data_IF_486827352334
#
_entry.id   IF_486827352334
#
_cell.length_a   1.000
_cell.length_b   1.000
_cell.length_c   1.000
_cell.angle_alpha   90.00
_cell.angle_beta   90.00
_cell.angle_gamma   90.00
#
_symmetry.space_group_name_H-M   'P 1'
#
loop_
_entity.id
_entity.type
_entity.pdbx_description
1 polymer ?
#
# COMPACT_ATOMS: atom_id res chain seq x y z
N UNK A 1 11.35 -14.16 -3.71
CA UNK A 1 11.06 -14.20 -4.99
C UNK A 1 9.44 -15.28 -4.84
N UNK A 2 8.83 -14.94 -5.47
CA UNK A 2 6.85 -15.59 -5.32
C UNK A 2 7.11 -15.90 -6.24
N UNK A 3 7.77 -16.41 -7.49
CA UNK A 3 7.60 -17.23 -8.57
C UNK A 3 8.36 -18.48 -8.29
N UNK A 4 9.35 -19.00 -6.87
CA UNK A 4 9.95 -19.71 -6.81
C UNK A 4 9.15 -21.05 -6.43
N UNK A 5 9.21 -22.22 -7.00
CA UNK A 5 8.91 -23.45 -7.47
C UNK A 5 8.86 -24.10 -5.85
N UNK A 6 7.93 -25.02 -5.63
CA UNK A 6 7.72 -25.42 -4.33
C UNK A 6 9.42 -26.85 -4.11
N UNK A 7 9.58 -27.45 -5.75
CA UNK A 7 10.93 -28.10 -5.69
C UNK A 7 12.46 -27.59 -5.59
N UNK A 8 12.35 -26.21 -6.15
CA UNK A 8 13.45 -25.25 -5.49
C UNK A 8 14.19 -24.89 -3.78
N UNK A 9 12.90 -24.49 -3.26
CA UNK A 9 12.87 -23.95 -2.17
C UNK A 9 13.34 -25.69 -1.38
N UNK A 10 12.50 -26.32 -1.18
CA UNK A 10 12.84 -27.88 -0.47
C UNK A 10 14.65 -28.61 -0.86
N UNK A 11 14.69 -28.13 -1.72
CA UNK A 11 16.55 -28.17 -2.08
C UNK A 11 17.79 -27.35 -0.96
N UNK A 12 17.11 -26.04 -1.07
CA UNK A 12 17.55 -24.44 -0.37
C UNK A 12 17.70 -25.45 0.85
N UNK A 13 16.25 -25.74 1.67
CA UNK A 13 15.81 -25.28 2.84
C UNK A 13 15.84 -27.22 3.71
N UNK A 14 16.34 -28.14 2.68
CA UNK A 14 16.23 -29.93 3.14
C UNK A 14 15.08 -30.29 3.45
N UNK A 15 14.05 -29.59 3.05
CA UNK A 15 12.97 -30.40 3.38
C UNK A 15 12.00 -31.48 2.12
N UNK A 16 11.38 -31.97 2.22
CA UNK A 16 10.81 -32.98 1.29
C UNK A 16 9.48 -31.31 0.80
N UNK A 17 9.24 -31.92 -0.53
CA UNK A 17 8.88 -31.32 -1.62
C UNK A 17 7.24 -31.06 -0.77
N UNK A 18 6.56 -32.27 -0.38
CA UNK A 18 5.19 -32.45 0.42
C UNK A 18 5.61 -31.13 1.34
N UNK A 19 6.13 -31.49 2.22
CA UNK A 19 6.57 -30.30 3.23
C UNK A 19 6.82 -29.34 3.28
N UNK A 20 7.57 -28.88 2.11
CA UNK A 20 7.27 -27.34 1.55
C UNK A 20 5.67 -26.76 1.50
N UNK A 21 5.30 -27.76 0.47
CA UNK A 21 3.94 -27.20 0.12
C UNK A 21 3.08 -26.82 1.25
N UNK A 22 3.40 -27.94 2.00
CA UNK A 22 2.08 -27.94 3.56
C UNK A 22 2.07 -26.91 4.18
N UNK A 23 3.62 -26.07 4.46
CA UNK A 23 4.55 -25.02 5.19
C UNK A 23 3.74 -24.07 4.56
N UNK A 24 3.53 -23.62 2.88
CA UNK A 24 3.25 -22.71 2.43
C UNK A 24 1.67 -22.81 2.52
N UNK A 25 1.10 -23.63 2.35
CA UNK A 25 -1.06 -23.76 2.75
C UNK A 25 -0.41 -23.70 4.12
N UNK A 26 -0.44 -23.67 5.12
CA UNK A 26 -0.43 -23.37 6.51
C UNK A 26 0.01 -22.11 6.52
N UNK A 27 0.80 -20.83 5.89
CA UNK A 27 0.82 -19.69 5.99
C UNK A 27 -0.11 -19.22 5.63
N UNK A 28 -0.54 -19.24 4.33
CA UNK A 28 -2.12 -18.73 3.35
C UNK A 28 -3.28 -19.05 4.53
N UNK A 29 -3.67 -20.13 5.19
CA UNK A 29 -4.31 -20.33 5.89
C UNK A 29 -4.41 -19.69 7.48
N UNK A 30 -2.85 -19.51 7.55
CA UNK A 30 -3.44 -18.78 9.02
C UNK A 30 -2.52 -16.95 8.69
N UNK A 31 -3.16 -16.46 7.46
CA UNK A 31 -2.69 -15.27 6.97
C UNK A 31 -1.29 -14.79 7.10
N UNK A 32 -0.42 -15.43 7.49
CA UNK A 32 1.29 -15.40 7.39
C UNK A 32 1.34 -14.42 5.82
N UNK A 33 0.62 -15.15 4.78
CA UNK A 33 1.12 -14.81 3.49
C UNK A 33 -0.52 -14.35 2.97
N UNK A 34 -0.75 -13.07 3.13
CA UNK A 34 -1.94 -12.32 3.02
C UNK A 34 -2.76 -12.52 1.20
N UNK A 35 -1.69 -12.40 0.48
CA UNK A 35 -1.39 -12.21 -1.22
C UNK A 35 -0.64 -12.51 -1.59
N UNK A 36 -0.94 -13.21 -2.78
CA UNK A 36 0.45 -12.86 -4.25
C UNK A 36 0.19 -11.79 -5.22
N UNK A 37 0.91 -10.96 -5.46
CA UNK A 37 0.96 -9.88 -5.92
C UNK A 37 2.21 -9.64 -7.05
N UNK A 38 2.27 -8.55 -8.29
CA UNK A 38 3.31 -8.04 -8.84
C UNK A 38 3.60 -6.60 -8.44
N UNK A 39 4.76 -6.28 -8.64
CA UNK A 39 5.17 -5.08 -8.29
C UNK A 39 5.97 -4.42 -9.71
N UNK A 40 4.93 -3.72 -10.29
CA UNK A 40 4.79 -2.82 -11.45
C UNK A 40 6.03 -1.34 -11.43
N UNK A 41 6.45 -1.39 -12.15
CA UNK A 41 7.06 0.14 -12.34
C UNK A 41 6.14 0.96 -13.04
N UNK A 42 5.49 2.15 -12.09
CA UNK A 42 4.67 2.91 -11.73
C UNK A 42 4.64 3.94 -13.60
N UNK A 43 6.21 4.40 -13.57
CA UNK A 43 6.52 4.52 -14.96
C UNK A 43 6.02 4.24 -16.22
N UNK A 44 6.51 2.65 -16.00
CA UNK A 44 6.29 2.50 -17.43
C UNK A 44 5.05 2.24 -17.81
N UNK A 45 4.09 2.17 -16.61
CA UNK A 45 2.38 1.94 -16.62
C UNK A 45 1.56 3.11 -16.94
N UNK A 46 2.56 4.18 -16.76
CA UNK A 46 1.81 5.77 -17.49
C UNK A 46 1.65 6.84 -16.10
N UNK A 47 1.97 6.24 -14.85
CA UNK A 47 1.79 6.72 -13.41
C UNK A 47 3.42 7.72 -13.08
N UNK A 48 3.65 8.27 -13.78
CA UNK A 48 4.94 9.63 -13.69
C UNK A 48 5.43 10.22 -11.83
N UNK A 49 3.87 10.27 -11.30
CA UNK A 49 3.42 11.14 -10.61
C UNK A 49 3.40 10.42 -8.91
N UNK A 50 4.45 10.67 -7.99
CA UNK A 50 3.84 9.95 -7.15
C UNK A 50 3.50 11.36 -5.97
N UNK A 51 2.42 11.30 -4.79
CA UNK A 51 2.39 12.16 -3.96
C UNK A 51 2.19 11.73 -2.80
N UNK A 52 2.18 12.44 -1.47
CA UNK A 52 1.70 11.67 -0.17
C UNK A 52 1.29 12.63 0.39
N UNK A 53 -0.25 12.97 0.47
CA UNK A 53 -1.38 13.98 0.94
C UNK A 53 -1.99 13.74 2.25
N UNK A 54 -1.32 14.37 3.25
CA UNK A 54 -2.19 14.20 5.16
C UNK A 54 -3.32 14.79 4.91
N UNK A 55 -4.50 14.45 5.47
CA UNK A 55 -6.09 14.60 5.20
C UNK A 55 -6.36 14.62 6.85
N UNK A 56 -6.96 15.75 7.37
CA UNK A 56 -7.31 16.43 8.21
C UNK A 56 -8.90 16.13 8.46
N UNK A 57 -10.22 15.72 9.40
CA UNK A 57 -10.77 15.57 9.31
C UNK A 57 -11.59 16.57 10.56
N UNK A 58 -12.33 16.93 10.24
CA UNK A 58 -13.44 17.98 11.17
C UNK A 58 -14.01 17.67 12.12
N UNK A 59 -14.62 15.74 12.64
CA UNK A 59 -14.71 14.69 13.81
C UNK A 59 -14.57 13.77 13.31
N UNK A 60 -14.20 12.93 13.82
CA UNK A 60 -13.86 11.26 13.97
C UNK A 60 -15.19 10.68 13.27
N UNK A 61 -16.50 11.14 13.42
CA UNK A 61 -17.29 10.75 12.88
C UNK A 61 -17.58 10.77 11.34
N UNK A 62 -16.74 11.26 10.63
CA UNK A 62 -16.07 10.84 9.37
C UNK A 62 -15.45 10.04 9.08
N UNK A 63 -14.54 9.42 9.62
CA UNK A 63 -13.67 8.34 9.06
C UNK A 63 -14.12 7.56 8.48
N UNK A 64 -15.26 6.74 8.87
CA UNK A 64 -15.52 5.72 7.96
C UNK A 64 -16.40 5.83 6.76
N UNK A 65 -16.96 7.02 6.29
CA UNK A 65 -17.07 7.65 5.18
C UNK A 65 -15.92 8.11 4.42
N UNK A 66 -15.22 8.64 5.05
CA UNK A 66 -13.77 9.19 3.92
C UNK A 66 -13.21 7.70 3.72
N UNK A 67 -12.98 6.69 4.86
CA UNK A 67 -12.82 5.44 4.07
C UNK A 67 -13.35 4.82 3.21
N UNK A 68 -14.54 4.81 3.27
CA UNK A 68 -15.27 4.09 2.37
C UNK A 68 -15.29 4.88 0.96
N UNK A 69 -15.25 5.80 1.12
CA UNK A 69 -14.83 7.06 -0.32
C UNK A 69 -13.53 7.01 -0.91
N UNK A 70 -12.59 6.75 0.26
CA UNK A 70 -10.72 6.35 -0.54
C UNK A 70 -10.91 5.24 -1.40
N UNK A 71 -11.46 3.85 -0.73
CA UNK A 71 -11.43 3.03 -1.30
C UNK A 71 -11.89 2.34 -2.50
N UNK A 72 -12.69 3.52 -3.00
CA UNK A 72 -13.34 3.54 -4.76
C UNK A 72 -12.27 4.55 -5.25
N UNK A 73 -11.20 4.84 -4.92
CA UNK A 73 -10.29 5.89 -5.85
C UNK A 73 -9.04 4.99 -6.08
N UNK A 74 -9.10 4.88 -7.14
CA UNK A 74 -7.88 4.01 -8.34
C UNK A 74 -6.76 4.04 -8.22
N UNK A 75 -6.33 5.84 -8.27
CA UNK A 75 -5.34 6.53 -8.15
C UNK A 75 -4.37 6.84 -6.57
N UNK A 76 -5.58 6.32 -5.70
CA UNK A 76 -4.93 6.16 -4.34
C UNK A 76 -4.41 4.90 -3.93
N UNK A 77 -3.58 4.12 -3.98
CA UNK A 77 -2.86 2.98 -3.62
C UNK A 77 -2.62 2.79 -2.42
N UNK A 78 -2.92 3.93 -1.29
CA UNK A 78 -2.36 3.58 0.57
C UNK A 78 -2.95 4.70 0.98
N UNK A 79 -4.06 4.30 2.41
CA UNK A 79 -4.24 5.24 2.99
C UNK A 79 -3.85 4.76 4.94
N UNK A 80 -3.67 5.52 5.59
CA UNK A 80 -3.04 4.76 6.74
C UNK A 80 -3.40 6.24 7.94
N UNK A 81 -4.51 5.32 8.71
CA UNK A 81 -4.97 6.45 9.54
C UNK A 81 -3.24 6.48 10.72
N UNK A 82 -3.08 7.79 11.36
CA UNK A 82 -2.18 8.25 11.58
C UNK A 82 -1.95 9.22 12.97
N UNK A 83 -1.32 9.27 13.95
CA UNK A 83 -0.89 9.88 15.10
C UNK A 83 -0.26 11.48 14.61
N UNK A 84 -0.70 12.25 15.15
CA UNK A 84 0.01 13.92 15.03
C UNK A 84 -0.95 13.88 14.49
N UNK A 85 -0.65 15.65 13.91
CA UNK A 85 -1.57 17.05 13.27
C UNK A 85 -2.97 16.56 12.82
N UNK A 86 -1.90 15.86 11.28
CA UNK A 86 -3.29 15.28 10.38
C UNK A 86 -3.52 13.72 10.71
N UNK A 87 -4.81 13.59 10.73
CA UNK A 87 -5.53 12.09 11.16
C UNK A 87 -5.10 11.24 10.06
N UNK A 88 -5.29 11.00 8.44
CA UNK A 88 -4.84 10.33 7.74
C UNK A 88 -3.71 11.00 7.03
N UNK A 89 -2.58 9.70 6.18
CA UNK A 89 -1.96 10.01 5.08
C UNK A 89 -2.41 8.85 3.65
N UNK A 90 -2.70 9.52 3.35
CA UNK A 90 -2.90 8.50 1.40
C UNK A 90 -1.52 8.93 0.51
N UNK A 91 -1.61 7.54 -0.39
CA UNK A 91 -0.09 7.99 -1.71
C UNK A 91 -1.64 7.70 -2.58
N UNK A 92 -0.74 8.37 -3.40
CA UNK A 92 -1.31 9.03 -4.69
C UNK A 92 -0.31 8.39 -5.96
N UNK A 93 -0.75 7.56 -6.76
CA UNK A 93 0.03 7.44 -7.90
C UNK A 93 -0.69 7.96 -8.86
N UNK A 94 -0.31 9.30 -9.92
CA UNK A 94 -0.69 9.75 -11.26
C UNK A 94 -0.03 10.11 -12.21
N UNK A 95 -0.56 10.48 -13.47
CA UNK A 95 0.00 10.78 -14.75
C UNK A 95 0.86 12.17 -14.56
N UNK A 96 0.06 12.77 -14.14
CA UNK A 96 0.74 14.65 -13.86
C UNK A 96 0.73 15.43 -12.85
N UNK A 97 0.52 16.75 -12.94
CA UNK A 97 0.02 17.70 -11.84
C UNK A 97 -0.53 17.94 -12.13
N UNK A 98 -1.69 17.95 -13.50
CA UNK A 98 -2.99 18.37 -13.27
C UNK A 98 -3.69 17.20 -12.86
N UNK A 99 -3.55 16.28 -13.21
CA UNK A 99 -4.15 14.94 -12.47
C UNK A 99 -4.18 15.16 -10.81
N UNK A 100 -3.02 15.30 -10.43
CA UNK A 100 -3.18 15.45 -9.01
C UNK A 100 -3.57 16.21 -8.38
N UNK A 101 -4.28 18.05 -9.65
CA UNK A 101 -5.09 18.52 -9.34
C UNK A 101 -6.34 18.23 -8.91
N UNK A 102 -7.00 17.88 -10.02
CA UNK A 102 -7.97 17.02 -9.99
C UNK A 102 -8.59 15.91 -8.64
N UNK A 103 -7.23 15.30 -8.77
CA UNK A 103 -7.51 14.18 -7.08
C UNK A 103 -7.34 15.47 -5.78
N UNK A 104 -6.95 16.59 -6.05
CA UNK A 104 -6.55 16.84 -4.52
C UNK A 104 -8.44 17.77 -4.16
N UNK A 105 -8.44 18.48 -4.98
CA UNK A 105 -9.98 18.77 -5.31
C UNK A 105 -10.94 17.90 -5.10
N UNK A 106 -10.69 16.62 -5.76
CA UNK A 106 -11.99 15.20 -5.19
C UNK A 106 -11.74 15.25 -3.91
N UNK A 107 -10.51 14.93 -3.15
CA UNK A 107 -10.40 14.20 -1.87
C UNK A 107 -10.97 15.73 -0.68
N UNK A 108 -11.14 17.04 -1.23
CA UNK A 108 -11.29 17.91 -0.64
C UNK A 108 -12.31 18.50 -0.26
N UNK A 109 -12.99 17.85 -1.63
CA UNK A 109 -14.74 17.97 -1.52
C UNK A 109 -15.16 16.86 -0.76
N UNK A 110 -14.80 15.91 -0.01
CA UNK A 110 -15.61 14.78 0.56
C UNK A 110 -15.83 14.91 2.00
N UNK A 111 -17.35 14.43 2.41
CA UNK A 111 -17.82 15.27 3.83
C UNK A 111 -16.81 15.09 4.41
N UNK A 112 -16.51 16.01 5.65
CA UNK A 112 -15.57 16.10 6.92
C UNK A 112 -14.20 15.87 6.56
N UNK A 113 -13.60 16.46 5.28
CA UNK A 113 -12.07 16.84 4.82
C UNK A 113 -12.23 18.59 5.73
N UNK A 114 -11.28 18.34 6.57
CA UNK A 114 -11.01 19.99 7.02
C UNK A 114 -9.53 20.66 6.19
N UNK A 115 -8.65 20.03 6.34
CA UNK A 115 -7.28 20.28 5.90
C UNK A 115 -6.55 19.29 4.82
N UNK A 116 -6.27 19.70 3.92
CA UNK A 116 -4.75 18.77 3.69
C UNK A 116 -3.41 19.15 3.23
N UNK A 117 -2.71 18.68 3.42
CA UNK A 117 -0.79 19.51 3.13
C UNK A 117 -0.39 17.84 2.03
N UNK A 118 -0.14 18.16 0.90
CA UNK A 118 0.48 17.38 -0.23
C UNK A 118 2.20 17.86 -0.27
N UNK A 119 2.54 16.51 -0.55
CA UNK A 119 4.08 16.33 -0.74
C UNK A 119 4.03 15.68 -2.34
N UNK A 120 4.78 16.25 -3.43
CA UNK A 120 5.61 15.15 -4.47
C UNK A 120 6.50 14.97 -4.10
N UNK A 121 7.05 13.39 -3.83
CA UNK A 121 7.61 12.68 -4.06
C UNK A 121 8.79 12.85 -4.98
N UNK A 122 9.68 13.33 -5.03
CA UNK A 122 10.73 13.20 -5.87
C UNK A 122 11.76 12.01 -6.33
N UNK A 123 12.05 11.32 -5.19
CA UNK A 123 12.60 9.85 -5.69
C UNK A 123 12.09 9.13 -4.47
N UNK A 124 11.86 7.60 -4.90
CA UNK A 124 11.99 6.63 -3.80
C UNK A 124 12.97 5.86 -3.95
N UNK A 125 13.59 6.42 -2.18
CA UNK A 125 15.14 5.62 -1.79
C UNK A 125 15.16 4.81 -1.54
N UNK A 126 13.61 3.65 -1.16
CA UNK A 126 13.83 2.59 -0.45
C UNK A 126 11.96 2.13 -0.40
N UNK A 127 11.99 0.93 -0.89
CA UNK A 127 10.58 0.61 -0.86
C UNK A 127 10.37 -0.89 -0.57
N UNK A 128 9.84 -1.73 0.73
CA UNK A 128 9.99 -3.00 0.21
C UNK A 128 8.47 -2.94 1.28
N UNK A 129 7.77 -3.95 0.98
CA UNK A 129 6.42 -4.20 1.29
C UNK A 129 6.21 -4.52 2.33
N UNK A 130 7.53 -5.49 3.24
CA UNK A 130 7.14 -6.75 3.98
C UNK A 130 8.51 -6.32 5.10
N UNK A 131 8.76 -6.18 6.46
CA UNK A 131 9.91 -6.04 7.55
C UNK A 131 9.37 -7.81 8.01
N UNK A 132 10.64 -8.67 7.64
CA UNK A 132 10.43 -9.90 7.95
C UNK A 132 11.51 -9.97 9.77
N UNK A 133 10.76 -9.79 10.51
CA UNK A 133 11.73 -10.38 11.77
C UNK A 133 12.46 -11.26 11.36
N UNK A 134 13.68 -11.71 11.59
CA UNK A 134 14.20 -13.53 12.14
C UNK A 134 14.26 -12.97 13.30
N UNK A 135 14.27 -14.48 14.09
CA UNK A 135 14.05 -14.73 15.54
C UNK A 135 15.00 -14.51 15.43
N UNK A 136 15.69 -14.09 16.91
CA UNK A 136 17.16 -13.82 17.45
C UNK A 136 17.78 -15.38 17.36
N UNK A 137 19.10 -15.59 16.70
CA UNK A 137 19.87 -16.83 16.73
C UNK A 137 20.29 -16.99 18.17
#
# INVERSE_FOLDING_TARGET
NARETASNISKEIHLSVSAVIERIRKMEETGVIKEYTIIVDEKKTGNEMTALMEVSLEHPKFFDSFADAIQKLEYIVSCYYQTGDFDLIIRISCHSSDELEEIHRQVMSLPGVDATRTHVVLKNVKNIYSAIRRPDK
#
